data_IF_955999202647
#
_entry.id   IF_955999202647
#
_cell.length_a   1.000
_cell.length_b   1.000
_cell.length_c   1.000
_cell.angle_alpha   90.00
_cell.angle_beta   90.00
_cell.angle_gamma   90.00
#
_symmetry.space_group_name_H-M   'P 1'
#
loop_
_entity.id
_entity.type
_entity.pdbx_description
1 polymer ?
#
# COMPACT_ATOMS: atom_id res chain seq x y z
N UNK A 1 14.79 -3.37 -13.84
CA UNK A 1 14.55 -3.84 -12.40
C UNK A 1 12.93 -3.67 -12.06
N UNK A 2 12.27 -4.48 -11.80
CA UNK A 2 11.14 -4.29 -11.32
C UNK A 2 11.18 -3.47 -9.57
N UNK A 3 9.97 -2.29 -9.71
CA UNK A 3 10.15 -1.57 -8.86
C UNK A 3 8.93 -1.93 -7.80
N UNK A 4 9.10 -2.49 -6.41
CA UNK A 4 8.34 -2.70 -5.52
C UNK A 4 8.05 -1.85 -4.93
N UNK A 5 6.44 -1.50 -4.63
CA UNK A 5 5.87 -0.38 -3.81
C UNK A 5 4.70 -1.27 -2.97
N UNK A 6 5.00 -1.12 -1.79
CA UNK A 6 3.91 -1.42 -0.68
C UNK A 6 2.76 -0.19 -0.42
N UNK A 7 1.63 -0.92 -0.86
CA UNK A 7 0.63 -0.05 -0.61
C UNK A 7 -0.29 -0.18 0.55
N UNK A 8 0.01 1.04 1.68
CA UNK A 8 -0.87 1.31 2.99
C UNK A 8 -1.52 2.33 2.62
N UNK A 9 -3.00 2.72 2.80
CA UNK A 9 -3.86 3.73 2.73
C UNK A 9 -3.93 3.84 4.06
N UNK A 10 -4.17 3.35 4.93
CA UNK A 10 -4.11 3.85 6.18
C UNK A 10 -5.65 4.10 6.75
N UNK A 11 -6.20 5.37 7.36
CA UNK A 11 -7.10 5.84 7.79
C UNK A 11 -7.71 7.20 6.89
N UNK A 12 -9.13 7.32 7.25
CA UNK A 12 -9.73 8.03 6.63
C UNK A 12 -9.71 8.87 5.21
N UNK A 13 -9.17 9.57 4.68
CA UNK A 13 -9.09 10.58 3.21
C UNK A 13 -8.26 9.02 2.47
N UNK A 14 -7.31 8.19 3.23
CA UNK A 14 -5.87 7.51 2.79
C UNK A 14 -7.27 6.43 1.65
N UNK A 15 -8.35 6.02 2.09
CA UNK A 15 -8.91 5.06 1.43
C UNK A 15 -9.62 5.73 0.14
N UNK A 16 -9.86 7.32 -0.09
CA UNK A 16 -10.24 7.84 -0.96
C UNK A 16 -9.46 8.20 -2.22
N UNK A 17 -8.26 8.58 -1.66
CA UNK A 17 -7.28 9.10 -2.71
C UNK A 17 -5.96 8.06 -2.81
N UNK A 18 -5.84 7.18 -1.99
CA UNK A 18 -4.87 5.65 -3.07
C UNK A 18 -5.24 5.55 -3.75
N UNK A 19 -6.45 5.04 -4.53
CA UNK A 19 -7.01 4.27 -5.59
C UNK A 19 -6.65 5.41 -6.64
N UNK A 20 -6.49 6.64 -6.71
CA UNK A 20 -6.02 7.75 -7.43
C UNK A 20 -4.64 8.19 -7.84
N UNK A 21 -3.93 8.04 -6.81
CA UNK A 21 -2.37 7.54 -6.71
C UNK A 21 -2.15 6.69 -7.20
N UNK A 22 -2.96 5.41 -7.05
CA UNK A 22 -2.06 4.25 -7.85
C UNK A 22 -2.91 4.11 -9.47
N UNK A 23 -3.79 4.89 -9.69
CA UNK A 23 -4.11 5.10 -11.53
C UNK A 23 -3.09 5.84 -11.92
N UNK A 24 -2.56 7.07 -11.15
CA UNK A 24 -1.59 7.65 -11.81
C UNK A 24 -0.19 7.25 -11.89
N UNK A 25 -0.15 6.14 -11.07
CA UNK A 25 1.06 5.24 -11.06
C UNK A 25 1.59 4.64 -12.18
N UNK A 26 0.24 3.50 -12.39
CA UNK A 26 -0.07 3.00 -13.19
C UNK A 26 -0.04 3.28 -14.81
N UNK A 27 -0.55 4.55 -14.90
CA UNK A 27 -0.25 5.38 -16.48
C UNK A 27 1.15 5.94 -16.57
N UNK A 28 1.50 6.04 -15.22
CA UNK A 28 3.00 6.60 -16.03
C UNK A 28 3.86 5.56 -15.63
N UNK A 29 3.92 4.29 -14.99
CA UNK A 29 4.15 3.15 -15.03
C UNK A 29 4.41 2.55 -16.85
N UNK A 30 2.67 2.73 -17.39
CA UNK A 30 2.61 2.56 -18.53
C UNK A 30 3.54 2.95 -20.02
N UNK A 31 3.19 4.29 -19.72
CA UNK A 31 3.78 5.20 -20.31
C UNK A 31 5.11 5.47 -20.56
N UNK A 32 5.95 5.14 -19.51
CA UNK A 32 7.52 5.16 -19.65
C UNK A 32 8.20 3.80 -19.44
N UNK A 33 7.25 2.50 -19.70
CA UNK A 33 8.22 1.19 -19.61
C UNK A 33 8.81 0.49 -18.06
N UNK A 34 8.16 1.60 -16.81
CA UNK A 34 8.51 0.96 -15.60
C UNK A 34 8.18 0.00 -15.32
N UNK A 35 8.66 -1.26 -15.00
CA UNK A 35 8.30 -2.35 -14.32
C UNK A 35 7.85 -2.73 -13.04
N UNK A 36 7.04 -2.16 -12.28
CA UNK A 36 5.81 -1.80 -11.44
C UNK A 36 5.11 -2.64 -10.52
N UNK A 37 5.56 -3.16 -9.46
CA UNK A 37 4.40 -4.22 -8.60
C UNK A 37 4.16 -3.30 -7.28
N UNK A 38 3.03 -3.26 -7.37
CA UNK A 38 1.84 -2.54 -6.39
C UNK A 38 1.02 -3.65 -5.43
N UNK A 39 1.71 -4.10 -3.80
CA UNK A 39 1.49 -4.70 -2.97
C UNK A 39 1.06 -4.51 -2.31
N UNK A 40 -0.37 -4.77 -1.83
CA UNK A 40 -1.58 -4.51 -1.24
C UNK A 40 -0.97 -4.43 0.95
N UNK A 41 -1.25 -4.04 1.84
CA UNK A 41 -1.22 -4.11 2.98
C UNK A 41 -2.53 -3.49 3.70
N UNK A 42 -3.13 -4.56 4.65
CA UNK A 42 -4.79 -4.02 5.57
C UNK A 42 -4.16 -3.52 7.20
N UNK A 43 -2.79 -3.53 7.27
CA UNK A 43 -2.37 -2.89 8.15
C UNK A 43 -2.29 -1.42 8.51
N UNK A 44 -1.59 -0.86 9.90
CA UNK A 44 -1.51 0.39 9.88
C UNK A 44 -3.07 1.42 9.77
N UNK A 45 -3.93 0.81 10.00
CA UNK A 45 -5.20 1.36 10.53
C UNK A 45 -6.27 1.06 11.75
N UNK A 46 -7.19 1.92 12.03
CA UNK A 46 -7.90 1.91 12.76
C UNK A 46 -8.60 0.14 12.67
N UNK A 47 -9.48 0.08 11.53
CA UNK A 47 -9.51 -1.41 11.43
C UNK A 47 -9.11 -2.31 11.87
N UNK A 48 -7.93 -2.49 11.56
CA UNK A 48 -6.57 -3.30 11.66
C UNK A 48 -6.68 -3.26 13.02
N UNK A 49 -6.20 -2.32 14.07
CA UNK A 49 -6.35 -2.29 15.60
C UNK A 49 -7.65 -2.38 16.05
N UNK A 50 -8.47 -2.31 15.89
CA UNK A 50 -10.07 -3.12 16.58
C UNK A 50 -10.05 -4.23 16.60
N UNK A 51 -9.55 -4.75 15.15
CA UNK A 51 -9.48 -6.29 15.11
C UNK A 51 -8.58 -6.88 16.08
N UNK A 52 -7.31 -6.77 15.70
CA UNK A 52 -5.90 -7.21 15.95
C UNK A 52 -5.57 -6.24 18.06
N UNK A 53 -5.94 -5.85 17.94
CA UNK A 53 -5.32 -5.25 19.49
C UNK A 53 -4.15 -4.59 19.44
N UNK A 54 -3.06 -4.21 17.97
CA UNK A 54 -2.37 -3.22 17.29
C UNK A 54 -2.71 -3.19 16.33
N UNK A 55 -1.71 -2.27 16.26
CA UNK A 55 -1.37 -1.17 14.61
C UNK A 55 -1.31 -2.15 13.63
N UNK A 56 0.06 -3.00 13.77
CA UNK A 56 0.83 -4.20 13.13
C UNK A 56 1.39 -5.32 13.47
N UNK A 57 0.89 -5.88 12.08
CA UNK A 57 1.26 -7.22 12.70
C UNK A 57 3.14 -7.43 13.31
N UNK A 58 3.39 -8.68 13.65
CA UNK A 58 4.36 -8.77 14.52
C UNK A 58 6.02 -8.40 13.25
N UNK A 59 5.65 -9.20 12.42
CA UNK A 59 6.25 -9.82 11.27
C UNK A 59 6.23 -8.80 10.40
N UNK A 60 5.69 -7.33 10.68
CA UNK A 60 5.41 -6.02 10.10
C UNK A 60 6.60 -5.81 8.24
N UNK A 61 7.66 -5.48 9.34
CA UNK A 61 8.95 -5.23 9.04
C UNK A 61 9.80 -5.90 7.51
N UNK A 62 9.61 -7.61 8.20
CA UNK A 62 9.78 -8.69 7.33
C UNK A 62 8.84 -8.61 5.79
N UNK A 63 7.76 -8.19 5.92
CA UNK A 63 6.42 -8.28 4.66
C UNK A 63 6.91 -7.12 3.99
N UNK A 64 7.25 -6.16 4.03
CA UNK A 64 7.99 -4.75 3.88
C UNK A 64 9.49 -4.67 3.33
N UNK A 65 10.26 -6.09 2.96
CA UNK A 65 11.28 -5.81 2.87
C UNK A 65 11.16 -6.31 1.22
#
# INVERSE_FOLDING_TARGET
MTQRIAVIPGDGIGNEVMPEGLRVLEAAARRFDIDLVLEHFDFACCDYYVKHGKMLPDDWFEQLK
#
